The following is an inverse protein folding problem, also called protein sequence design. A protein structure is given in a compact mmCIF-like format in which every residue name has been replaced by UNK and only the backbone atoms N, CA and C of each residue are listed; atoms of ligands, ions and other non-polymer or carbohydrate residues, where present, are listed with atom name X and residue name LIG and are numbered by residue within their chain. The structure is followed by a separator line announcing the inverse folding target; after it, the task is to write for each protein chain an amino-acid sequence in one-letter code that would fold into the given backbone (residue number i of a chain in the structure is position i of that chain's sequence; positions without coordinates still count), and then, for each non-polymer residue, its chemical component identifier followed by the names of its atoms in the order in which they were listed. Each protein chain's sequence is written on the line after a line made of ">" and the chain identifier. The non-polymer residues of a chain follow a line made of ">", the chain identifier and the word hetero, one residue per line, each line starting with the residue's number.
data_IF_136789700071
#
_entry.id   IF_136789700071
#
_cell.length_a   1.000
_cell.length_b   1.000
_cell.length_c   1.000
_cell.angle_alpha   90.00
_cell.angle_beta   90.00
_cell.angle_gamma   90.00
#
_symmetry.space_group_name_H-M   'P 1'
#
loop_
_entity.id
_entity.type
_entity.pdbx_description
1 polymer ?
#
# COMPACT_ATOMS: atom_id res chain seq x y z
N UNK A 1 -102.95 1.04 -26.54
CA UNK A 1 -103.59 2.44 -27.72
C UNK A 1 -102.79 1.03 -28.60
N UNK A 2 -103.26 0.96 -29.95
CA UNK A 2 -102.91 0.22 -31.01
C UNK A 2 -101.93 1.21 -32.00
N UNK A 3 -101.14 1.62 -32.09
CA UNK A 3 -100.23 2.58 -32.42
C UNK A 3 -99.78 1.25 -33.69
N UNK A 4 -100.43 1.68 -34.86
CA UNK A 4 -99.31 0.45 -35.94
C UNK A 4 -98.91 2.13 -36.51
N UNK A 5 -97.38 1.82 -36.65
CA UNK A 5 -96.49 2.62 -37.41
C UNK A 5 -95.86 1.47 -38.42
N UNK A 6 -95.97 1.90 -40.01
CA UNK A 6 -96.22 1.92 -41.26
C UNK A 6 -93.89 1.38 -40.95
N UNK A 7 -93.43 0.55 -42.06
CA UNK A 7 -92.39 0.65 -42.80
C UNK A 7 -92.11 1.91 -43.70
N UNK A 8 -90.59 2.14 -43.66
CA UNK A 8 -90.99 3.81 -44.56
C UNK A 8 -91.33 2.65 -45.70
N UNK A 9 -92.22 3.64 -46.56
CA UNK A 9 -92.72 3.46 -48.06
C UNK A 9 -92.79 4.72 -48.94
N UNK A 10 -93.05 4.93 -49.91
CA UNK A 10 -93.03 6.15 -51.09
C UNK A 10 -95.12 5.90 -51.08
N UNK A 11 -95.64 7.29 -50.50
CA UNK A 11 -96.88 7.58 -50.37
C UNK A 11 -97.53 7.79 -51.85
N UNK A 12 -98.31 7.21 -52.64
CA UNK A 12 -98.69 7.13 -53.64
C UNK A 12 -99.24 8.85 -53.78
N UNK A 13 -99.91 9.56 -52.61
CA UNK A 13 -100.35 10.94 -53.10
C UNK A 13 -99.11 12.07 -53.21
N UNK A 14 -98.32 11.78 -51.73
CA UNK A 14 -97.08 12.56 -51.65
C UNK A 14 -96.00 12.51 -52.77
N UNK A 15 -95.98 11.42 -53.21
CA UNK A 15 -94.59 10.65 -54.12
C UNK A 15 -93.50 10.88 -53.52
N UNK A 16 -93.52 10.52 -52.17
CA UNK A 16 -92.74 11.12 -51.13
C UNK A 16 -92.09 9.95 -50.36
N UNK A 17 -91.08 9.37 -49.82
CA UNK A 17 -90.96 8.17 -48.92
C UNK A 17 -91.35 8.98 -47.04
N UNK A 18 -92.31 8.38 -46.75
CA UNK A 18 -92.88 8.97 -45.70
C UNK A 18 -92.93 7.22 -44.62
N UNK A 19 -93.24 7.52 -43.65
CA UNK A 19 -93.69 6.45 -42.19
C UNK A 19 -94.78 7.21 -41.66
N UNK A 20 -95.76 6.20 -41.77
CA UNK A 20 -97.00 6.41 -41.57
C UNK A 20 -97.73 5.75 -40.07
N UNK A 21 -97.94 7.03 -39.13
CA UNK A 21 -97.81 6.15 -37.48
C UNK A 21 -99.50 6.54 -37.75
N UNK A 22 -100.50 5.06 -37.77
CA UNK A 22 -102.22 5.15 -38.01
C UNK A 22 -102.48 4.80 -36.53
N UNK A 23 -103.16 5.36 -35.84
CA UNK A 23 -104.08 4.96 -34.78
C UNK A 23 -105.50 4.90 -35.32
N UNK A 24 -106.22 3.87 -34.47
CA UNK A 24 -107.85 3.33 -34.06
C UNK A 24 -108.43 4.49 -33.53
N UNK A 25 -109.12 5.41 -34.09
CA UNK A 25 -109.79 6.15 -33.55
C UNK A 25 -111.27 5.31 -33.08
N UNK A 26 -111.15 5.13 -31.87
CA UNK A 26 -113.01 4.07 -31.27
C UNK A 26 -113.60 5.50 -30.58
N UNK A 27 -115.03 5.12 -30.74
CA UNK A 27 -115.95 5.42 -30.00
C UNK A 27 -116.06 5.54 -28.44
N UNK A 28 -116.16 6.62 -28.00
CA UNK A 28 -115.95 6.41 -26.29
C UNK A 28 -117.28 5.66 -25.77
N UNK A 29 -118.61 5.28 -26.04
CA UNK A 29 -119.31 4.75 -25.74
C UNK A 29 -119.14 3.27 -26.02
N UNK A 30 -119.14 3.00 -27.10
CA UNK A 30 -118.73 1.41 -27.64
C UNK A 30 -117.70 0.94 -27.64
N UNK A 31 -116.79 1.23 -27.35
CA UNK A 31 -115.35 0.62 -27.72
C UNK A 31 -114.92 0.51 -29.50
N UNK A 32 -116.13 0.90 -30.41
CA UNK A 32 -116.06 0.32 -31.67
C UNK A 32 -115.28 1.08 -32.53
N UNK A 33 -114.80 1.03 -33.77
CA UNK A 33 -113.47 1.93 -34.53
C UNK A 33 -114.51 1.91 -35.71
N UNK A 34 -114.44 3.53 -35.36
CA UNK A 34 -115.09 4.71 -36.05
C UNK A 34 -114.14 5.24 -37.36
N UNK A 35 -113.31 5.13 -37.40
CA UNK A 35 -111.93 5.33 -38.52
C UNK A 35 -110.40 4.98 -38.09
N UNK A 36 -109.40 5.30 -38.91
CA UNK A 36 -108.27 5.42 -38.70
C UNK A 36 -107.60 6.97 -38.80
N UNK A 37 -107.06 7.31 -38.03
CA UNK A 37 -106.09 8.45 -37.71
C UNK A 37 -104.61 8.28 -38.33
N UNK A 38 -104.17 8.67 -39.52
CA UNK A 38 -102.84 8.43 -40.28
C UNK A 38 -101.92 9.37 -40.26
N UNK A 39 -100.57 9.90 -39.52
CA UNK A 39 -100.10 10.76 -39.12
C UNK A 39 -99.00 10.23 -40.62
N UNK A 40 -98.77 11.64 -41.32
CA UNK A 40 -97.08 11.14 -42.31
C UNK A 40 -96.23 11.51 -41.74
N UNK A 41 -95.03 11.01 -41.42
CA UNK A 41 -93.71 11.99 -41.12
C UNK A 41 -92.59 12.25 -42.65
N UNK A 42 -92.30 12.52 -43.08
CA UNK A 42 -91.38 13.07 -44.02
C UNK A 42 -90.04 12.32 -43.23
N UNK A 43 -89.13 11.43 -44.17
CA UNK A 43 -88.02 11.28 -43.91
C UNK A 43 -86.83 12.57 -43.92
N UNK A 44 -86.97 13.47 -44.39
CA UNK A 44 -86.06 14.27 -43.74
C UNK A 44 -85.78 14.82 -42.09
N UNK A 45 -86.69 14.32 -41.46
CA UNK A 45 -86.85 14.87 -40.29
C UNK A 45 -85.97 14.36 -39.70
N UNK A 46 -86.09 12.69 -39.97
CA UNK A 46 -85.01 11.53 -39.43
C UNK A 46 -83.74 11.96 -39.87
N UNK A 47 -83.34 11.92 -40.96
CA UNK A 47 -82.10 12.79 -41.71
C UNK A 47 -81.63 14.04 -40.33
N UNK A 48 -82.42 15.08 -40.02
CA UNK A 48 -81.50 16.35 -39.66
C UNK A 48 -81.51 15.56 -37.95
N UNK A 49 -81.85 14.63 -37.30
CA UNK A 49 -82.19 14.17 -36.16
C UNK A 49 -80.46 13.10 -36.23
N UNK A 50 -80.31 12.43 -37.47
CA UNK A 50 -79.19 12.04 -37.44
C UNK A 50 -77.70 12.31 -37.54
N UNK A 51 -77.67 13.97 -38.68
CA UNK A 51 -76.47 14.25 -38.79
C UNK A 51 -76.48 14.80 -37.91
N UNK A 52 -77.29 15.84 -37.25
CA UNK A 52 -76.76 16.83 -36.16
C UNK A 52 -76.99 18.19 -36.69
N UNK A 53 -77.01 19.17 -36.26
CA UNK A 53 -76.38 20.55 -35.96
C UNK A 53 -75.35 20.89 -36.20
N UNK A 54 -74.31 20.49 -37.12
CA UNK A 54 -73.15 20.64 -37.82
C UNK A 54 -72.24 19.49 -38.17
N UNK A 55 -71.06 19.50 -38.67
CA UNK A 55 -70.19 18.55 -38.89
C UNK A 55 -69.85 17.98 -37.21
N UNK A 56 -70.69 17.49 -36.90
CA UNK A 56 -70.38 16.42 -35.43
C UNK A 56 -69.39 15.13 -35.44
N UNK A 57 -69.28 14.75 -36.63
CA UNK A 57 -68.45 13.61 -36.87
C UNK A 57 -67.01 14.30 -37.59
N UNK A 58 -66.71 14.73 -37.90
CA UNK A 58 -65.91 15.81 -38.68
C UNK A 58 -66.08 16.31 -40.14
N UNK A 59 -65.38 15.93 -40.90
CA UNK A 59 -65.65 16.47 -42.46
C UNK A 59 -65.57 15.51 -43.44
N UNK A 60 -65.22 14.31 -43.00
CA UNK A 60 -65.40 12.84 -44.17
C UNK A 60 -66.76 12.57 -43.29
N UNK A 61 -67.42 12.49 -41.52
CA UNK A 61 -67.85 12.17 -40.96
C UNK A 61 -69.51 12.08 -41.59
N UNK A 62 -70.04 10.67 -41.62
CA UNK A 62 -71.45 10.56 -42.23
C UNK A 62 -72.35 9.81 -41.26
N UNK A 63 -73.52 9.85 -41.08
CA UNK A 63 -74.25 9.03 -40.15
C UNK A 63 -75.81 8.58 -41.25
N UNK A 64 -76.06 7.59 -41.53
CA UNK A 64 -77.04 6.67 -41.95
C UNK A 64 -77.82 6.06 -41.71
N UNK A 65 -79.02 5.65 -41.93
CA UNK A 65 -79.65 4.21 -41.36
C UNK A 65 -80.37 3.38 -42.93
N UNK A 66 -80.58 2.09 -43.13
CA UNK A 66 -81.17 1.37 -43.45
C UNK A 66 -81.94 0.44 -43.37
N UNK A 67 -82.89 -0.01 -43.83
CA UNK A 67 -83.92 -1.30 -43.47
C UNK A 67 -83.24 -2.12 -43.08
N UNK A 68 -84.31 -3.09 -42.88
CA UNK A 68 -84.20 -4.86 -42.54
C UNK A 68 -83.72 -5.38 -44.19
N UNK A 69 -83.54 -4.93 -44.81
CA UNK A 69 -83.17 -5.43 -46.47
C UNK A 69 -81.66 -4.55 -46.84
N UNK A 70 -81.45 -3.37 -45.77
CA UNK A 70 -80.37 -2.52 -46.65
C UNK A 70 -80.31 -1.69 -47.48
N UNK A 71 -81.77 -1.43 -47.57
CA UNK A 71 -82.08 0.25 -48.30
C UNK A 71 -82.00 1.48 -47.30
N UNK A 72 -81.59 2.10 -47.98
CA UNK A 72 -81.51 3.13 -47.57
C UNK A 72 -82.95 4.38 -47.12
N UNK A 73 -82.61 4.16 -45.43
CA UNK A 73 -83.94 5.31 -44.88
C UNK A 73 -83.81 6.32 -44.83
N UNK A 74 -82.37 6.92 -44.81
CA UNK A 74 -81.57 8.58 -44.87
C UNK A 74 -80.56 8.34 -45.77
N UNK A 75 -80.84 9.20 -46.68
CA UNK A 75 -79.67 9.96 -47.24
C UNK A 75 -78.36 10.59 -46.61
N UNK A 76 -77.47 9.93 -46.72
CA UNK A 76 -75.94 10.43 -46.41
C UNK A 76 -75.26 11.81 -46.99
N UNK A 77 -75.23 12.21 -45.95
CA UNK A 77 -74.34 13.81 -46.87
C UNK A 77 -73.70 13.57 -48.06
N UNK A 78 -72.67 12.92 -48.00
CA UNK A 78 -71.61 12.69 -49.63
C UNK A 78 -73.08 12.29 -50.60
N UNK A 79 -73.75 11.58 -50.51
CA UNK A 79 -75.00 11.15 -51.90
C UNK A 79 -75.86 12.35 -52.03
N UNK A 80 -75.84 13.61 -51.29
CA UNK A 80 -76.18 14.61 -51.58
C UNK A 80 -75.60 15.97 -52.44
N UNK A 81 -74.11 15.49 -52.06
CA UNK A 81 -73.22 16.38 -52.58
C UNK A 81 -73.14 16.53 -54.13
N UNK A 82 -73.16 14.95 -54.14
CA UNK A 82 -72.94 14.07 -55.95
C UNK A 82 -74.46 14.17 -56.55
N UNK A 83 -74.51 15.33 -57.51
CA UNK A 83 -75.09 15.96 -58.28
C UNK A 83 -76.63 14.70 -58.60
N UNK A 84 -77.84 14.96 -57.84
CA UNK A 84 -78.85 14.97 -58.40
C UNK A 84 -79.89 13.33 -58.32
N UNK A 85 -79.41 12.96 -56.93
CA UNK A 85 -79.83 11.74 -56.43
C UNK A 85 -80.76 12.10 -55.45
N UNK A 86 -81.85 12.82 -55.32
CA UNK A 86 -82.99 12.51 -54.69
C UNK A 86 -84.17 11.84 -54.06
N UNK A 87 -83.46 10.68 -55.21
CA UNK A 87 -84.85 9.97 -55.17
C UNK A 87 -84.42 8.14 -54.73
N UNK A 88 -83.17 8.36 -53.89
CA UNK A 88 -82.49 7.07 -53.77
C UNK A 88 -83.20 6.10 -52.31
N UNK A 89 -83.69 6.71 -51.54
CA UNK A 89 -84.60 6.12 -50.37
C UNK A 89 -85.17 5.06 -50.74
N UNK A 90 -85.03 4.11 -49.81
CA UNK A 90 -85.61 2.29 -50.46
C UNK A 90 -85.87 2.40 -52.17
N UNK A 91 -84.65 3.00 -52.98
CA UNK A 91 -84.34 2.34 -53.93
C UNK A 91 -82.93 1.95 -54.34
N UNK A 92 -81.78 2.23 -53.18
CA UNK A 92 -80.41 1.74 -52.80
C UNK A 92 -79.97 1.15 -52.23
N UNK A 93 -79.74 -0.27 -52.40
CA UNK A 93 -79.38 -1.18 -51.39
C UNK A 93 -77.53 -0.84 -51.29
N UNK A 94 -77.51 -0.72 -49.93
CA UNK A 94 -76.40 -0.70 -49.29
C UNK A 94 -75.81 -2.14 -48.24
N UNK A 95 -74.64 -2.66 -49.22
CA UNK A 95 -74.15 -3.93 -48.72
C UNK A 95 -72.43 -3.89 -48.18
N UNK A 96 -72.77 -3.48 -46.35
CA UNK A 96 -71.81 -3.40 -45.58
C UNK A 96 -71.40 -4.60 -44.38
N UNK A 97 -69.92 -4.66 -44.62
CA UNK A 97 -69.87 -5.56 -43.40
C UNK A 97 -71.19 -5.63 -42.37
N UNK A 98 -70.36 -3.97 -41.74
CA UNK A 98 -71.71 -3.86 -40.53
C UNK A 98 -73.46 -4.56 -41.04
N UNK A 99 -73.98 -3.63 -41.99
CA UNK A 99 -75.30 -4.64 -42.38
C UNK A 99 -75.47 -5.63 -41.96
N UNK A 100 -74.93 -6.49 -42.98
CA UNK A 100 -74.89 -7.65 -43.13
C UNK A 100 -74.83 -8.35 -41.97
N UNK A 101 -74.15 -8.44 -40.83
CA UNK A 101 -73.18 -8.40 -39.47
C UNK A 101 -74.44 -8.25 -38.72
N UNK A 102 -75.39 -7.36 -38.66
CA UNK A 102 -76.27 -6.80 -38.01
C UNK A 102 -77.61 -7.19 -38.73
N UNK A 103 -77.82 -7.57 -39.57
CA UNK A 103 -78.78 -8.32 -40.17
C UNK A 103 -78.77 -9.83 -40.08
N UNK A 104 -77.60 -10.59 -39.96
CA UNK A 104 -77.37 -12.33 -39.33
C UNK A 104 -77.22 -11.95 -37.91
N UNK A 105 -76.93 -11.45 -37.39
CA UNK A 105 -76.75 -11.75 -35.70
C UNK A 105 -76.91 -10.57 -34.63
N UNK A 106 -77.99 -9.86 -35.45
CA UNK A 106 -78.73 -8.69 -34.27
C UNK A 106 -77.99 -7.99 -33.49
N UNK A 107 -76.53 -7.95 -33.88
CA UNK A 107 -75.97 -7.15 -33.34
C UNK A 107 -74.62 -6.19 -33.64
N UNK A 108 -74.87 -4.83 -32.98
CA UNK A 108 -73.52 -3.88 -33.92
C UNK A 108 -72.53 -4.02 -34.26
N UNK A 109 -71.81 -3.59 -34.69
CA UNK A 109 -70.30 -3.33 -35.18
C UNK A 109 -70.13 -2.14 -35.02
N UNK A 110 -68.53 -2.12 -34.30
CA UNK A 110 -67.24 -1.34 -33.92
C UNK A 110 -66.20 -1.71 -34.79
N UNK A 111 -65.92 -1.08 -35.49
CA UNK A 111 -64.21 -1.10 -36.13
C UNK A 111 -64.35 -0.22 -37.25
N UNK A 112 -62.64 -0.90 -38.31
CA UNK A 112 -62.09 -0.60 -39.58
C UNK A 112 -63.24 -1.37 -40.36
N UNK A 113 -63.58 -0.67 -41.50
CA UNK A 113 -64.29 -1.80 -42.23
C UNK A 113 -64.25 -0.81 -43.79
N UNK A 114 -64.62 -1.74 -45.16
CA UNK A 114 -65.04 -0.55 -46.35
C UNK A 114 -66.39 -0.10 -46.51
N UNK A 115 -66.60 1.13 -46.72
CA UNK A 115 -67.62 1.73 -46.88
C UNK A 115 -68.13 1.18 -48.35
N UNK A 116 -69.55 1.67 -48.61
CA UNK A 116 -70.28 1.70 -49.88
C UNK A 116 -69.35 1.54 -51.02
N UNK A 117 -68.54 2.36 -50.88
CA UNK A 117 -67.60 2.97 -52.38
C UNK A 117 -66.16 2.34 -52.00
N UNK A 118 -66.32 1.20 -51.11
CA UNK A 118 -65.17 0.56 -51.36
C UNK A 118 -63.61 1.16 -50.34
N UNK A 119 -64.14 2.40 -49.65
CA UNK A 119 -63.08 2.99 -49.10
C UNK A 119 -62.89 2.36 -47.08
N UNK A 120 -61.65 2.63 -46.82
CA UNK A 120 -61.65 2.52 -45.46
C UNK A 120 -61.85 3.41 -44.37
N UNK A 121 -62.91 3.36 -43.71
CA UNK A 121 -63.81 3.73 -42.69
C UNK A 121 -63.38 3.58 -41.03
N UNK A 122 -63.72 4.41 -40.37
CA UNK A 122 -64.06 3.83 -38.97
C UNK A 122 -65.49 4.13 -38.59
N UNK A 123 -65.98 2.93 -38.29
CA UNK A 123 -67.47 3.13 -38.50
C UNK A 123 -67.87 2.34 -37.02
N UNK A 124 -69.38 2.76 -36.60
CA UNK A 124 -69.93 1.89 -35.97
C UNK A 124 -71.31 1.71 -36.16
N UNK A 125 -72.06 0.38 -36.02
CA UNK A 125 -73.28 0.08 -36.59
C UNK A 125 -74.30 -0.22 -35.04
N UNK A 126 -75.39 0.13 -35.00
CA UNK A 126 -76.15 -0.32 -34.23
C UNK A 126 -77.52 -0.80 -34.88
N UNK A 127 -78.10 -1.72 -34.39
CA UNK A 127 -79.46 -1.77 -34.65
C UNK A 127 -80.60 -1.99 -34.03
N UNK A 128 -81.57 -1.23 -34.30
CA UNK A 128 -82.84 -1.07 -34.07
C UNK A 128 -83.67 -2.18 -33.86
N UNK A 129 -83.82 -3.43 -32.96
CA UNK A 129 -84.11 -4.62 -32.72
C UNK A 129 -85.73 -4.67 -32.83
N UNK A 130 -86.80 -3.97 -32.92
CA UNK A 130 -87.89 -3.50 -33.17
C UNK A 130 -88.45 -3.49 -34.57
N UNK A 131 -87.59 -3.10 -35.64
CA UNK A 131 -87.44 -2.70 -37.04
C UNK A 131 -86.89 -2.91 -37.25
N UNK A 132 -85.59 -4.27 -37.24
CA UNK A 132 -84.18 -4.43 -37.82
C UNK A 132 -83.23 -2.96 -38.25
N UNK A 133 -83.82 -2.15 -38.37
CA UNK A 133 -83.03 -0.47 -38.90
C UNK A 133 -81.79 -0.93 -38.35
N UNK A 134 -80.79 -0.69 -39.09
CA UNK A 134 -79.59 -0.38 -38.52
C UNK A 134 -78.88 1.31 -39.35
N UNK A 135 -78.40 1.92 -37.78
CA UNK A 135 -77.64 2.67 -38.19
C UNK A 135 -76.47 2.72 -37.89
N UNK A 136 -75.97 4.13 -39.17
CA UNK A 136 -73.86 3.69 -39.34
C UNK A 136 -73.73 4.84 -38.94
N UNK A 137 -72.58 5.00 -38.38
CA UNK A 137 -71.83 6.70 -38.17
C UNK A 137 -70.55 5.98 -38.46
N UNK A 138 -70.26 6.72 -39.36
CA UNK A 138 -68.58 6.47 -40.53
C UNK A 138 -67.85 7.35 -40.74
N UNK A 139 -66.46 7.45 -40.37
CA UNK A 139 -65.20 8.17 -40.76
C UNK A 139 -64.51 7.91 -41.07
N UNK A 140 -63.60 9.09 -42.49
CA UNK A 140 -62.60 8.33 -43.12
C UNK A 140 -61.24 8.17 -42.28
N UNK A 141 -60.95 6.42 -42.21
CA UNK A 141 -59.74 6.33 -41.71
C UNK A 141 -58.36 7.44 -41.66
N UNK A 142 -58.20 7.72 -42.85
CA UNK A 142 -57.18 8.90 -42.77
C UNK A 142 -57.70 10.16 -41.85
N UNK A 143 -58.75 10.41 -41.82
CA UNK A 143 -59.23 12.07 -40.96
C UNK A 143 -59.12 11.46 -39.45
N UNK A 144 -59.89 10.29 -39.49
CA UNK A 144 -59.87 9.71 -38.04
C UNK A 144 -58.20 9.52 -37.25
N UNK A 145 -57.62 9.08 -38.13
CA UNK A 145 -55.93 9.13 -37.51
C UNK A 145 -54.99 9.86 -37.78
N UNK A 146 -55.94 11.21 -38.54
CA UNK A 146 -54.64 12.20 -39.14
C UNK A 146 -54.03 12.98 -37.58
N UNK A 147 -55.04 12.84 -36.23
CA UNK A 147 -53.90 13.07 -35.06
C UNK A 147 -52.89 12.50 -34.86
N UNK A 148 -53.02 11.04 -35.00
CA UNK A 148 -51.98 10.17 -34.64
C UNK A 148 -50.38 10.24 -35.03
N UNK A 149 -50.75 10.83 -36.15
CA UNK A 149 -49.35 11.44 -37.20
C UNK A 149 -48.34 12.32 -36.43
N UNK A 150 -48.84 13.33 -36.35
CA UNK A 150 -48.47 14.52 -35.18
C UNK A 150 -47.75 13.58 -34.14
N UNK A 151 -48.41 12.53 -33.61
CA UNK A 151 -47.98 11.95 -31.77
C UNK A 151 -46.14 11.29 -32.48
N UNK A 152 -46.34 10.55 -33.28
CA UNK A 152 -45.48 9.91 -33.50
C UNK A 152 -44.21 10.51 -34.23
N UNK A 153 -44.44 11.40 -34.60
CA UNK A 153 -42.96 12.61 -34.78
C UNK A 153 -42.47 13.08 -33.59
N UNK A 154 -43.67 13.39 -32.78
CA UNK A 154 -43.18 13.97 -31.57
C UNK A 154 -42.69 12.71 -30.67
N UNK A 155 -42.47 11.73 -30.59
CA UNK A 155 -41.67 10.65 -30.04
C UNK A 155 -40.54 10.16 -30.71
N UNK A 156 -40.92 10.45 -32.11
CA UNK A 156 -39.22 9.75 -32.66
C UNK A 156 -37.97 11.06 -32.25
N UNK A 157 -38.66 12.33 -32.17
CA UNK A 157 -38.03 13.19 -31.82
C UNK A 157 -37.92 13.67 -30.52
N UNK A 158 -38.65 12.78 -29.35
CA UNK A 158 -37.48 12.49 -27.87
C UNK A 158 -36.93 11.35 -28.36
N UNK A 159 -36.96 11.00 -28.76
CA UNK A 159 -35.98 9.21 -28.70
C UNK A 159 -35.01 9.67 -29.54
N UNK A 160 -34.56 10.79 -30.69
CA UNK A 160 -33.63 11.57 -31.42
C UNK A 160 -32.90 12.06 -30.08
N UNK A 161 -33.55 13.60 -29.55
CA UNK A 161 -32.76 14.55 -28.44
C UNK A 161 -32.51 13.57 -27.19
N UNK A 162 -33.20 12.29 -26.87
CA UNK A 162 -32.53 11.36 -25.42
C UNK A 162 -31.67 10.72 -25.76
N UNK A 163 -31.13 10.07 -27.53
CA UNK A 163 -30.31 9.51 -27.47
C UNK A 163 -28.92 10.23 -27.72
N UNK A 164 -29.08 11.19 -28.72
CA UNK A 164 -27.87 12.88 -28.46
C UNK A 164 -27.37 12.95 -27.00
N UNK A 165 -28.46 13.32 -25.80
CA UNK A 165 -27.98 13.33 -24.64
C UNK A 165 -26.81 12.34 -24.16
N UNK A 166 -27.60 11.01 -24.21
CA UNK A 166 -26.64 10.20 -23.77
C UNK A 166 -25.74 9.64 -24.11
N UNK A 167 -25.38 10.24 -25.57
CA UNK A 167 -24.42 10.45 -26.13
C UNK A 167 -23.29 10.87 -25.77
N UNK A 168 -23.70 12.18 -25.12
CA UNK A 168 -22.78 13.37 -24.81
C UNK A 168 -22.72 13.49 -23.30
N UNK A 169 -23.17 13.24 -22.66
CA UNK A 169 -23.23 12.59 -21.24
C UNK A 169 -22.19 11.50 -20.86
N UNK A 170 -22.03 10.53 -22.14
CA UNK A 170 -21.15 9.56 -21.72
C UNK A 170 -20.05 9.56 -22.16
N UNK A 171 -19.56 11.00 -23.16
CA UNK A 171 -18.41 11.10 -23.43
C UNK A 171 -17.88 12.03 -22.15
N UNK A 172 -18.72 12.85 -21.95
CA UNK A 172 -18.45 13.77 -20.99
C UNK A 172 -17.62 12.91 -19.92
N UNK A 173 -18.92 11.78 -19.05
CA UNK A 173 -18.31 11.36 -18.03
C UNK A 173 -17.08 10.30 -18.01
N UNK A 174 -16.77 9.92 -19.64
CA UNK A 174 -15.88 8.96 -19.76
C UNK A 174 -14.58 10.01 -19.41
N UNK A 175 -14.21 11.19 -20.45
CA UNK A 175 -13.42 12.39 -20.44
C UNK A 175 -12.95 12.88 -19.03
N UNK A 176 -14.10 13.01 -18.24
CA UNK A 176 -13.26 13.30 -16.45
C UNK A 176 -12.95 11.96 -16.29
N UNK A 177 -13.40 10.97 -16.01
CA UNK A 177 -12.75 9.65 -15.59
C UNK A 177 -11.47 9.19 -16.18
N UNK A 178 -11.63 8.84 -17.23
CA UNK A 178 -10.67 8.29 -18.20
C UNK A 178 -9.44 8.80 -18.47
N UNK A 179 -9.25 10.15 -18.71
CA UNK A 179 -7.79 11.22 -18.19
C UNK A 179 -7.13 10.73 -17.48
N UNK A 180 -7.35 11.61 -16.09
CA UNK A 180 -7.33 11.41 -15.02
C UNK A 180 -6.09 9.84 -14.73
N UNK A 181 -6.68 9.25 -15.03
CA UNK A 181 -6.50 7.81 -14.66
C UNK A 181 -5.28 6.91 -15.80
N UNK A 182 -5.65 7.36 -17.25
CA UNK A 182 -3.98 6.99 -17.77
C UNK A 182 -3.32 7.74 -17.79
N UNK A 183 -3.45 9.19 -17.23
CA UNK A 183 -2.26 9.95 -16.37
C UNK A 183 -1.40 9.46 -15.25
N UNK A 184 -2.23 8.78 -14.29
CA UNK A 184 -1.83 8.06 -13.02
C UNK A 184 -0.76 6.64 -13.69
N UNK A 185 -1.55 6.24 -14.97
CA UNK A 185 -1.05 4.97 -15.54
C UNK A 185 0.74 5.45 -16.01
N UNK A 186 0.29 6.70 -16.84
CA UNK A 186 1.95 6.90 -17.23
C UNK A 186 2.90 7.69 -16.48
N UNK A 187 2.15 8.32 -14.80
CA UNK A 187 3.21 8.30 -13.58
C UNK A 187 3.61 7.19 -13.43
N UNK A 188 2.88 6.19 -13.23
CA UNK A 188 3.25 4.61 -12.45
C UNK A 188 4.52 3.77 -13.72
N UNK A 189 4.51 4.23 -14.44
CA UNK A 189 5.46 3.68 -15.54
C UNK A 189 6.92 3.82 -15.19
N UNK A 190 6.87 5.84 -15.35
CA UNK A 190 7.97 6.32 -14.91
C UNK A 190 8.55 5.85 -13.46
N UNK A 191 8.00 5.56 -12.61
CA UNK A 191 8.11 5.27 -11.11
C UNK A 191 8.55 3.81 -11.28
N UNK A 192 7.85 3.13 -12.58
CA UNK A 192 8.69 1.56 -12.00
C UNK A 192 9.81 1.44 -13.26
N UNK A 193 10.44 2.53 -14.02
CA UNK A 193 11.93 2.97 -14.36
C UNK A 193 12.64 3.51 -13.30
N UNK A 194 12.28 4.17 -12.06
CA UNK A 194 12.95 4.66 -11.38
C UNK A 194 13.21 6.14 -11.03
N UNK A 195 12.22 6.42 -11.68
CA UNK A 195 11.98 7.99 -12.14
C UNK A 195 11.25 8.52 -10.83
N UNK A 196 11.82 8.86 -10.02
CA UNK A 196 10.71 9.76 -9.07
C UNK A 196 10.80 11.27 -9.13
N UNK A 197 11.69 11.68 -9.79
CA UNK A 197 11.61 12.91 -9.95
C UNK A 197 10.18 13.69 -10.49
N UNK A 198 9.42 12.85 -11.08
CA UNK A 198 8.07 13.61 -11.68
C UNK A 198 7.38 13.96 -10.84
N UNK A 199 6.49 15.06 -10.72
CA UNK A 199 5.86 15.46 -10.42
C UNK A 199 4.11 14.95 -10.38
N UNK A 200 3.44 14.11 -9.23
CA UNK A 200 2.41 13.25 -9.65
C UNK A 200 1.20 14.54 -9.77
N UNK A 201 0.84 15.75 -10.58
CA UNK A 201 -0.07 16.76 -10.86
C UNK A 201 -1.79 15.89 -11.71
N UNK A 202 -2.17 15.65 -10.95
CA UNK A 202 -3.65 15.41 -11.59
C UNK A 202 -4.65 16.41 -10.52
N UNK A 203 -5.35 17.10 -10.95
CA UNK A 203 -6.42 18.23 -10.90
C UNK A 203 -8.03 17.09 -10.90
N UNK A 204 -8.56 16.63 -9.59
CA UNK A 204 -9.64 16.44 -9.64
C UNK A 204 -10.82 16.62 -8.03
N UNK A 205 -11.64 16.45 -8.17
CA UNK A 205 -12.43 17.12 -6.71
C UNK A 205 -13.45 15.72 -6.08
N UNK A 206 -12.94 14.91 -6.88
CA UNK A 206 -13.18 13.49 -6.82
C UNK A 206 -12.53 12.10 -6.15
N UNK A 207 -13.05 10.77 -6.34
CA UNK A 207 -12.34 9.62 -5.57
C UNK A 207 -11.19 9.68 -6.56
N UNK A 208 -11.28 10.20 -7.89
CA UNK A 208 -9.60 10.42 -8.44
C UNK A 208 -8.98 11.31 -8.07
N UNK A 209 -8.76 12.37 -7.61
CA UNK A 209 -8.55 13.21 -7.38
C UNK A 209 -7.89 12.39 -5.80
N UNK A 210 -8.87 12.32 -5.31
CA UNK A 210 -7.89 11.55 -4.05
C UNK A 210 -6.88 10.43 -4.12
N UNK A 211 -7.28 9.83 -4.86
CA UNK A 211 -6.04 8.31 -5.41
C UNK A 211 -5.22 9.42 -5.97
N UNK A 212 -5.19 10.43 -6.15
CA UNK A 212 -4.03 11.06 -7.46
C UNK A 212 -2.95 11.71 -6.06
N UNK A 213 -3.85 12.46 -4.98
CA UNK A 213 -3.09 12.81 -3.69
C UNK A 213 -2.54 11.49 -2.94
N UNK A 214 -2.80 10.23 -3.06
CA UNK A 214 -2.87 9.17 -2.40
C UNK A 214 -1.39 8.42 -2.98
N UNK A 215 -1.29 8.59 -4.74
CA UNK A 215 -0.27 8.30 -5.61
C UNK A 215 1.13 9.42 -5.16
N UNK A 216 0.82 10.57 -4.94
CA UNK A 216 1.60 11.81 -4.85
C UNK A 216 2.44 11.40 -3.60
N UNK A 217 1.62 11.37 -2.01
CA UNK A 217 2.54 11.09 -1.25
C UNK A 217 3.42 9.07 -1.25
N UNK A 218 2.42 8.26 -1.79
CA UNK A 218 3.55 7.08 -2.25
C UNK A 218 4.68 7.55 -2.77
N UNK A 219 5.02 8.46 -3.82
CA UNK A 219 6.30 8.64 -4.61
C UNK A 219 7.05 9.81 -3.80
N UNK A 220 6.73 10.29 -2.82
CA UNK A 220 7.11 11.20 -1.81
C UNK A 220 7.81 10.34 -1.08
N UNK A 221 6.93 9.39 -0.57
CA UNK A 221 7.68 8.52 0.68
C UNK A 221 8.83 7.80 0.09
N UNK A 222 8.73 7.51 -1.28
CA UNK A 222 9.70 6.26 -1.97
C UNK A 222 11.40 7.27 -2.38
N UNK A 223 10.69 8.57 -2.82
CA UNK A 223 12.21 9.50 -2.59
C UNK A 223 12.93 9.60 -1.83
N UNK A 224 12.25 9.76 -0.65
CA UNK A 224 12.62 10.20 1.07
C UNK A 224 13.24 8.56 1.16
N UNK A 225 12.77 7.36 0.79
CA UNK A 225 13.40 6.32 1.16
C UNK A 225 14.26 6.02 0.51
N UNK A 226 14.49 6.34 -0.31
CA UNK A 226 15.90 6.12 -1.82
C UNK A 226 16.76 7.37 -1.48
N UNK A 227 16.97 8.65 -0.89
CA UNK A 227 17.73 9.38 0.13
C UNK A 227 18.03 8.89 1.21
N UNK A 228 17.49 8.65 2.18
CA UNK A 228 17.80 8.11 3.22
C UNK A 228 18.83 7.01 2.89
N UNK A 229 18.59 6.27 2.37
CA UNK A 229 19.50 5.28 1.55
C UNK A 229 21.04 5.10 0.68
N UNK A 230 20.87 6.67 0.19
CA UNK A 230 21.82 6.77 -0.37
C UNK A 230 22.64 7.72 0.58
N UNK A 231 21.88 8.87 1.62
CA UNK A 231 22.91 8.96 3.03
C UNK A 231 24.10 8.15 3.49
N UNK A 232 22.69 7.36 3.99
CA UNK A 232 23.40 5.67 4.63
C UNK A 232 24.32 5.16 3.82
N UNK A 233 24.38 4.88 2.72
CA UNK A 233 25.26 4.71 1.80
C UNK A 233 27.11 5.10 1.74
N UNK A 234 26.84 6.74 2.03
CA UNK A 234 28.08 7.62 1.87
C UNK A 234 28.63 7.32 3.27
N UNK A 235 27.73 7.35 3.95
CA UNK A 235 28.19 7.07 5.59
C UNK A 235 28.87 5.60 5.78
N UNK A 236 28.44 4.90 5.26
CA UNK A 236 29.21 3.21 5.34
C UNK A 236 30.34 3.27 4.36
N UNK A 237 30.83 4.12 3.04
CA UNK A 237 31.48 4.26 2.60
C UNK A 237 32.27 4.63 3.49
N UNK A 238 32.31 6.18 3.93
CA UNK A 238 33.10 6.80 4.66
C UNK A 238 33.89 6.00 6.01
N UNK A 239 32.93 5.24 6.17
CA UNK A 239 33.30 4.12 7.50
C UNK A 239 34.54 2.94 7.28
N UNK A 240 33.85 2.42 5.88
CA UNK A 240 35.08 1.73 5.20
C UNK A 240 36.41 2.56 5.33
N UNK A 241 36.49 3.58 4.52
CA UNK A 241 37.60 4.08 4.32
C UNK A 241 38.47 4.18 5.84
N UNK A 242 37.48 4.84 6.85
CA UNK A 242 38.02 5.15 7.99
C UNK A 242 38.59 3.44 8.48
N UNK A 243 38.17 2.56 8.60
CA UNK A 243 38.60 1.56 9.14
C UNK A 243 39.53 0.51 8.31
N UNK A 244 39.34 1.34 7.13
CA UNK A 244 40.54 0.69 6.33
C UNK A 244 41.94 1.25 7.02
N UNK A 245 42.12 2.61 7.02
CA UNK A 245 43.12 3.32 7.33
C UNK A 245 43.47 3.08 8.81
N UNK A 246 42.68 2.52 9.81
CA UNK A 246 42.87 2.12 10.96
C UNK A 246 43.46 0.72 11.13
N UNK A 247 43.08 -0.04 9.99
CA UNK A 247 43.46 -1.08 9.83
C UNK A 247 45.08 -1.27 9.32
N UNK A 248 45.17 -0.19 8.50
CA UNK A 248 47.12 -0.11 7.71
C UNK A 248 47.68 0.47 9.34
N UNK A 249 47.08 1.05 9.52
CA UNK A 249 48.14 2.02 11.54
C UNK A 249 48.07 0.43 12.48
N UNK A 250 47.01 -0.67 12.19
CA UNK A 250 46.97 -1.20 12.95
C UNK A 250 48.26 -2.56 12.51
N UNK A 251 48.52 -2.85 11.60
CA UNK A 251 49.39 -3.80 11.01
C UNK A 251 50.79 -2.81 11.29
N UNK A 252 50.95 -1.85 10.87
CA UNK A 252 52.20 -1.17 11.25
C UNK A 252 52.68 -1.00 12.66
N UNK A 253 52.11 -0.84 13.42
CA UNK A 253 51.76 -1.07 15.28
C UNK A 253 52.19 -2.21 15.47
N UNK A 254 51.76 -3.65 14.73
CA UNK A 254 51.88 -4.94 15.02
C UNK A 254 52.95 -5.56 14.24
N UNK A 255 53.86 -4.95 13.49
CA UNK A 255 55.22 -4.73 12.69
C UNK A 255 55.98 -4.19 13.67
N UNK A 256 55.83 -3.19 14.69
CA UNK A 256 56.90 -3.07 15.71
C UNK A 256 56.81 -3.24 16.80
N UNK A 257 55.32 -4.10 17.47
CA UNK A 257 55.63 -5.05 18.29
C UNK A 257 56.08 -5.92 17.91
N UNK A 258 56.38 -6.86 17.04
CA UNK A 258 56.96 -8.20 16.22
C UNK A 258 58.77 -7.94 16.36
N UNK A 259 58.92 -6.62 16.00
CA UNK A 259 60.34 -6.15 16.36
C UNK A 259 60.35 -5.69 17.52
N UNK A 260 60.09 -5.33 18.32
CA UNK A 260 60.29 -4.96 19.92
C UNK A 260 60.74 -6.34 20.65
N UNK A 261 59.60 -7.43 20.18
CA UNK A 261 59.36 -8.73 20.88
C UNK A 261 60.36 -9.76 20.49
N UNK A 262 61.66 -8.89 19.25
CA UNK A 262 62.55 -10.08 18.41
C UNK A 262 63.91 -9.26 19.47
N UNK A 263 63.86 -8.18 19.69
CA UNK A 263 64.94 -7.28 20.33
C UNK A 263 64.94 -7.63 21.90
N UNK A 264 63.52 -8.11 22.40
CA UNK A 264 63.50 -8.74 24.07
C UNK A 264 64.12 -10.00 24.45
N UNK A 265 63.47 -11.26 23.09
CA UNK A 265 64.35 -12.55 22.65
C UNK A 265 65.86 -12.51 22.76
N UNK A 266 66.38 -11.52 21.77
CA UNK A 266 67.63 -11.16 21.87
C UNK A 266 68.44 -10.70 23.07
N UNK A 267 67.52 -10.05 23.99
CA UNK A 267 68.15 -9.31 25.18
C UNK A 267 68.24 -10.37 26.21
N UNK A 268 66.93 -11.31 26.06
CA UNK A 268 67.15 -12.69 26.94
C UNK A 268 68.31 -13.16 26.80
N UNK A 269 68.58 -13.82 26.04
CA UNK A 269 69.45 -14.78 25.30
C UNK A 269 70.91 -14.03 26.16
N UNK A 270 70.93 -12.85 25.74
CA UNK A 270 72.58 -12.54 25.84
C UNK A 270 72.51 -12.25 27.27
N UNK A 271 71.24 -12.27 28.07
CA UNK A 271 71.41 -11.98 29.53
C UNK A 271 70.94 -13.34 30.29
N UNK A 272 70.89 -14.65 29.27
CA UNK A 272 71.50 -16.15 29.76
C UNK A 272 72.90 -16.23 29.66
N UNK A 273 73.63 -15.79 29.05
CA UNK A 273 74.57 -16.08 28.60
C UNK A 273 75.56 -15.23 29.76
N UNK A 274 75.68 -14.31 29.89
CA UNK A 274 75.85 -12.83 30.79
C UNK A 274 75.47 -13.96 32.66
N UNK A 275 74.65 -14.19 32.59
CA UNK A 275 74.18 -15.36 33.90
C UNK A 275 74.98 -16.67 34.36
N UNK A 276 75.40 -17.52 32.98
CA UNK A 276 76.37 -18.54 32.91
C UNK A 276 77.43 -18.10 33.19
N UNK A 277 77.61 -16.84 32.31
CA UNK A 277 79.47 -16.06 32.72
C UNK A 277 79.65 -15.95 34.39
N UNK A 278 78.74 -15.38 34.96
CA UNK A 278 79.32 -14.78 36.16
C UNK A 278 78.44 -15.98 36.96
N UNK A 279 78.02 -17.16 37.01
CA UNK A 279 78.10 -18.48 37.71
C UNK A 279 79.38 -18.77 38.11
N UNK A 280 80.53 -19.07 36.11
CA UNK A 280 81.20 -19.06 35.96
C UNK A 280 82.63 -18.69 36.83
N UNK A 281 82.29 -16.91 37.27
CA UNK A 281 82.80 -16.84 38.30
C UNK A 281 82.85 -16.57 39.70
N UNK A 282 81.98 -16.69 39.68
CA UNK A 282 81.65 -17.18 41.12
C UNK A 282 81.88 -18.23 41.70
N UNK A 283 81.94 -19.61 40.58
CA UNK A 283 82.56 -21.07 40.90
C UNK A 283 84.49 -20.38 41.33
N UNK A 284 84.89 -19.76 39.91
CA UNK A 284 86.19 -19.42 40.54
C UNK A 284 86.88 -19.02 41.67
N UNK A 285 85.75 -17.40 42.66
CA UNK A 285 85.80 -16.71 43.27
C UNK A 285 85.88 -18.02 44.40
N UNK A 286 84.84 -19.13 44.60
CA UNK A 286 84.84 -20.00 45.26
C UNK A 286 86.09 -20.74 45.64
N UNK A 287 86.13 -21.38 44.83
CA UNK A 287 87.87 -22.09 44.68
C UNK A 287 88.78 -20.87 45.16
N UNK A 288 89.10 -19.70 44.72
CA UNK A 288 90.13 -19.43 45.50
C UNK A 288 89.79 -18.70 46.64
N UNK A 289 88.63 -18.24 47.34
CA UNK A 289 88.08 -18.02 48.33
C UNK A 289 88.66 -19.46 49.41
N UNK A 290 88.72 -20.82 49.12
CA UNK A 290 88.90 -22.08 49.49
C UNK A 290 90.51 -21.51 49.75
N UNK A 291 91.28 -21.61 48.61
CA UNK A 291 92.87 -21.53 48.72
C UNK A 291 93.24 -20.36 49.70
N UNK A 292 92.37 -19.11 50.16
CA UNK A 292 92.78 -18.03 51.10
C UNK A 292 92.35 -18.39 52.52
N UNK A 293 91.60 -19.05 52.33
CA UNK A 293 91.14 -19.99 53.63
C UNK A 293 92.26 -21.07 54.16
N UNK A 294 92.92 -21.75 53.05
CA UNK A 294 93.85 -22.63 53.43
C UNK A 294 94.87 -22.38 53.92
N UNK A 295 95.13 -21.28 53.29
CA UNK A 295 96.55 -20.70 53.57
C UNK A 295 96.42 -19.64 55.08
N UNK A 296 95.47 -19.58 55.12
CA UNK A 296 95.04 -18.07 56.46
C UNK A 296 95.48 -19.59 57.37
N UNK A 297 95.33 -20.35 57.32
CA UNK A 297 95.20 -21.79 58.10
C UNK A 297 96.60 -22.18 58.23
N UNK A 298 97.86 -22.25 57.44
CA UNK A 298 98.71 -22.49 57.29
C UNK A 298 99.39 -21.32 58.17
N UNK A 299 99.54 -20.09 57.56
CA UNK A 299 99.80 -19.02 58.07
C UNK A 299 99.59 -19.24 59.92
N UNK A 300 98.37 -19.21 60.30
CA UNK A 300 98.22 -19.27 62.01
C UNK A 300 99.25 -20.40 62.15
N UNK A 301 99.11 -21.67 61.71
CA UNK A 301 99.70 -22.62 61.96
C UNK A 301 101.24 -22.26 62.61
N UNK A 302 101.68 -21.61 61.28
CA UNK A 302 103.26 -20.78 61.38
C UNK A 302 103.51 -20.04 62.33
N UNK A 303 102.70 -19.25 62.70
CA UNK A 303 102.69 -17.83 63.82
C UNK A 303 102.72 -18.72 65.05
N UNK A 304 101.81 -20.15 65.36
CA UNK A 304 101.91 -20.26 66.36
C UNK A 304 103.02 -21.24 67.04
N UNK A 305 103.78 -21.70 65.81
CA UNK A 305 105.16 -22.63 65.86
C UNK A 305 105.88 -21.90 66.22
N UNK A 306 106.07 -20.63 65.25
CA UNK A 306 106.79 -18.84 65.68
C UNK A 306 106.96 -18.31 67.08
N UNK A 307 105.52 -18.51 67.57
CA UNK A 307 105.16 -17.72 68.61
C UNK A 307 106.09 -18.88 70.24
N UNK A 308 105.82 -20.07 69.83
CA UNK A 308 106.00 -21.39 70.92
C UNK A 308 107.69 -21.50 70.92
N UNK A 309 108.66 -21.36 69.62
CA UNK A 309 109.77 -21.13 69.87
C UNK A 309 110.74 -19.95 69.79
N UNK A 310 109.57 -18.63 69.91
CA UNK A 310 109.94 -17.70 70.71
C UNK A 310 109.95 -17.78 72.12
N UNK A 311 108.79 -18.29 72.48
CA UNK A 311 109.45 -18.65 74.21
C UNK A 311 109.58 -19.37 74.63
N UNK A 312 110.11 -20.54 73.97
CA UNK A 312 111.47 -21.46 74.12
C UNK A 312 113.01 -20.42 74.22
N UNK A 313 113.06 -19.75 73.17
CA UNK A 313 114.16 -19.16 73.11
C UNK A 313 114.34 -18.19 73.83
N UNK A 314 113.31 -17.24 74.37
CA UNK A 314 113.41 -16.46 75.53
C UNK A 314 113.16 -17.11 77.29
N UNK A 315 112.75 -18.15 77.03
CA UNK A 315 113.18 -18.82 78.00
C UNK A 315 114.65 -19.75 77.92
N UNK A 316 115.68 -19.71 77.19
CA UNK A 316 117.01 -20.46 77.15
C UNK A 316 117.79 -18.98 77.15
N UNK A 317 117.50 -17.89 76.89
CA UNK A 317 118.14 -16.30 77.17
C UNK A 317 118.10 -15.82 78.42
N UNK A 318 116.76 -16.85 79.42
CA UNK A 318 116.69 -16.13 80.54
C UNK A 318 117.70 -17.01 81.55
N UNK A 319 117.87 -18.30 81.07
CA UNK A 319 118.65 -19.39 81.56
C UNK A 319 120.38 -18.14 81.58
N UNK A 320 120.50 -18.58 80.48
CA UNK A 320 122.06 -17.48 79.99
C UNK A 320 122.11 -16.65 80.78
N UNK A 321 121.12 -15.46 81.08
CA UNK A 321 121.17 -14.81 82.30
C UNK A 321 121.73 -15.43 83.39
N UNK A 322 120.78 -16.15 83.99
CA UNK A 322 121.20 -16.78 84.99
C UNK A 322 122.49 -17.66 85.43
N UNK A 323 123.03 -18.20 84.39
CA UNK A 323 124.08 -18.68 84.21
C UNK A 323 125.33 -17.58 84.17
N UNK A 324 125.32 -16.31 83.85
CA UNK A 324 125.84 -15.38 83.05
C UNK A 324 126.47 -14.60 84.62
N UNK A 325 125.18 -13.97 85.37
CA UNK A 325 125.17 -14.06 87.35
C UNK A 325 125.78 -14.80 87.77
N UNK A 326 125.69 -16.20 87.93
CA UNK A 326 126.04 -17.19 89.10
C UNK A 326 128.07 -17.11 88.64
N UNK A 327 128.27 -16.79 86.80
CA UNK A 327 129.78 -16.95 86.93
C UNK A 327 129.91 -15.67 87.14
N UNK A 328 129.51 -14.49 87.29
CA UNK A 328 130.33 -13.14 87.56
C UNK A 328 130.28 -13.80 89.14
N UNK A 329 129.54 -14.15 90.02
CA UNK A 329 129.61 -14.63 91.25
C UNK A 329 130.99 -15.10 91.46
N UNK A 330 131.02 -16.64 90.65
CA UNK A 330 132.01 -17.68 90.96
C UNK A 330 133.17 -16.24 90.57
N UNK A 331 133.49 -15.50 89.79
CA UNK A 331 134.57 -14.63 89.40
C UNK A 331 134.81 -13.50 90.50
N UNK A 332 133.95 -13.17 91.24
CA UNK A 332 133.69 -12.57 92.22
C UNK A 332 134.92 -13.01 93.40
N UNK A 333 134.31 -14.06 93.54
CA UNK A 333 134.72 -15.00 94.69
C UNK A 333 136.46 -15.47 94.44
N UNK A 334 136.62 -15.96 93.52
CA UNK A 334 138.09 -15.97 92.73
C UNK A 334 138.62 -15.14 92.83
N UNK A 335 137.98 -13.59 92.27
CA UNK A 335 139.27 -12.72 92.71
C UNK A 335 139.43 -12.05 94.35
N UNK A 336 138.50 -12.54 95.15
CA UNK A 336 138.55 -12.80 96.52
C UNK A 336 139.59 -13.89 97.17
N UNK A 337 139.98 -14.75 95.94
CA UNK A 337 140.75 -16.10 96.61
C UNK A 337 142.12 -15.51 96.55
N UNK A 338 142.13 -14.66 95.36
CA UNK A 338 143.54 -14.32 94.66
C UNK A 338 143.98 -13.59 95.62
N UNK A 339 143.29 -12.45 95.73
CA UNK A 339 143.76 -11.21 96.66
C UNK A 339 144.24 -12.03 98.12
N UNK A 340 143.40 -12.92 98.84
CA UNK A 340 143.79 -13.69 100.08
C UNK A 340 144.88 -14.19 99.65
N UNK A 341 145.26 -15.14 98.50
CA UNK A 341 146.57 -15.12 98.33
C UNK A 341 148.08 -14.35 98.33
N UNK A 342 147.63 -13.03 97.60
CA UNK A 342 148.32 -12.05 97.75
C UNK A 342 148.78 -11.87 99.10
N UNK A 343 147.92 -11.16 100.13
CA UNK A 343 148.23 -11.61 101.68
C UNK A 343 149.24 -12.39 101.52
N UNK A 344 148.72 -13.62 101.71
CA UNK A 344 150.17 -15.05 102.16
C UNK A 344 151.43 -14.67 101.02
N UNK A 345 150.86 -14.42 100.41
CA UNK A 345 152.42 -14.17 99.32
C UNK A 345 153.40 -13.15 99.58
N UNK A 346 152.46 -11.97 100.69
CA UNK A 346 153.16 -11.09 101.07
C UNK A 346 153.96 -11.25 102.20
N UNK A 347 153.23 -12.72 103.01
CA UNK A 347 153.46 -12.65 104.48
C UNK A 347 154.95 -13.69 104.53
N UNK A 348 155.19 -14.68 103.31
CA UNK A 348 156.06 -14.99 102.68
C UNK A 348 156.94 -14.19 102.30
N UNK A 349 157.00 -13.38 102.05
CA UNK A 349 158.00 -12.18 101.03
C UNK A 349 158.55 -11.40 103.05
N UNK A 350 157.70 -11.42 103.73
CA UNK A 350 158.49 -10.69 105.23
C UNK A 350 159.33 -11.82 105.68
N UNK A 351 158.65 -13.05 105.72
CA UNK A 351 159.80 -14.53 105.91
C UNK A 351 160.79 -14.60 105.43
N UNK A 352 161.03 -14.33 104.55
CA UNK A 352 162.00 -14.98 103.72
C UNK A 352 163.03 -13.08 103.65
N UNK A 353 162.64 -12.15 104.30
CA UNK A 353 163.18 -11.19 104.09
C UNK A 353 163.95 -11.02 106.00
N UNK A 354 163.25 -11.72 106.38
CA UNK A 354 163.87 -12.28 108.02
C UNK A 354 165.23 -13.58 108.10
N UNK A 355 164.77 -14.33 107.31
CA UNK A 355 165.51 -15.59 107.16
C UNK A 355 167.18 -14.88 106.08
N UNK A 356 166.52 -13.93 104.93
CA UNK A 356 168.11 -13.36 104.59
C UNK A 356 168.33 -12.39 105.71
N UNK A 357 168.31 -12.02 106.39
CA UNK A 357 168.99 -10.98 107.78
C UNK A 357 169.27 -11.59 108.81
N UNK A 358 169.08 -13.12 108.85
CA UNK A 358 170.11 -14.04 109.91
C UNK A 358 170.99 -14.58 108.98
N UNK A 359 170.90 -15.30 107.66
CA UNK A 359 171.98 -15.23 106.59
C UNK A 359 173.50 -14.35 106.74
N UNK A 360 173.24 -13.23 106.90
CA UNK A 360 174.01 -12.39 106.59
C UNK A 360 175.27 -11.76 108.15
N UNK A 361 174.52 -12.83 109.04
CA UNK A 361 175.55 -12.35 110.62
C UNK A 361 175.73 -13.86 110.54
N UNK A 362 175.97 -14.74 109.91
CA UNK A 362 176.68 -16.19 109.92
C UNK A 362 177.65 -16.08 108.65
#
# INVERSE_FOLDING_TARGET
>A
MIVYATDFYVSEDLKMPVISIANVVTARATGLPLGVLVNRYQTDMLHKLIEGEGDTIGKSGKAYVVNKDGLLLTIPKFMREDAGKKDIILKEQIITEPIVKAQKTDTGMLGIYKDFRGKDVLGVSMILKERKWVILAEKDRLEAFAPLSGLTLIILSIGVISLILVVILSIFVSGQMTRPILKLLGFSELIAKGDLTTEVIVQSNDEVGKLAESFHNMVTSMHDMVSNVLTISDQVASSAQELSSSTEEMNASTQEVSTAIQHVAKGATTQADRVTETSEAIERSSITLKQAVANAQTTSEAVSSTSEKAQQGRSAAQEAVEKITRLTDTVTETAKSIQGLGEKSQAIGEITETITSIADQT
#
